data_IF_690491606924
#
_entry.id   IF_690491606924
#
_cell.length_a   1.000
_cell.length_b   1.000
_cell.length_c   1.000
_cell.angle_alpha   90.00
_cell.angle_beta   90.00
_cell.angle_gamma   90.00
#
_symmetry.space_group_name_H-M   'P 1'
#
loop_
_entity.id
_entity.type
_entity.pdbx_description
1 polymer ?
#
# COMPACT_ATOMS: atom_id res chain seq x y z
N UNK A 1 29.20 -8.61 -8.51
CA UNK A 1 27.69 -8.61 -8.10
C UNK A 1 27.65 -8.84 -7.08
N UNK A 2 26.74 -8.23 -6.10
CA UNK A 2 27.24 -8.37 -4.93
C UNK A 2 25.81 -9.47 -4.79
N UNK A 3 25.57 -10.08 -3.81
CA UNK A 3 24.84 -10.75 -3.45
C UNK A 3 23.19 -10.87 -3.69
N UNK A 4 22.95 -9.57 -3.09
CA UNK A 4 21.41 -8.61 -3.55
C UNK A 4 20.95 -8.36 -4.68
N UNK A 5 22.19 -7.82 -5.67
CA UNK A 5 22.08 -7.20 -7.14
C UNK A 5 21.67 -9.15 -7.97
N UNK A 6 21.97 -9.78 -7.68
CA UNK A 6 21.83 -11.29 -7.92
C UNK A 6 19.96 -11.64 -7.93
N UNK A 7 19.79 -11.26 -6.85
CA UNK A 7 18.04 -11.56 -6.33
C UNK A 7 17.65 -10.48 -7.22
N UNK A 8 17.57 -9.07 -7.08
CA UNK A 8 16.88 -8.30 -7.71
C UNK A 8 17.08 -8.75 -9.24
N UNK A 9 18.06 -8.91 -9.70
CA UNK A 9 18.03 -9.31 -11.10
C UNK A 9 17.02 -10.76 -12.10
N UNK A 10 17.36 -11.56 -10.53
CA UNK A 10 16.12 -12.87 -10.99
C UNK A 10 14.53 -12.77 -11.15
N UNK A 11 14.34 -11.57 -10.37
CA UNK A 11 12.90 -11.03 -10.99
C UNK A 11 11.94 -10.53 -11.50
N UNK A 12 10.84 -11.39 -11.82
CA UNK A 12 10.24 -11.87 -13.69
C UNK A 12 9.28 -10.61 -13.71
N UNK A 13 9.12 -9.24 -13.12
CA UNK A 13 8.20 -8.29 -13.24
C UNK A 13 8.65 -7.18 -14.25
N UNK A 14 9.89 -6.85 -13.92
CA UNK A 14 10.67 -5.69 -14.79
C UNK A 14 12.10 -6.79 -15.27
N UNK A 15 11.79 -5.37 -16.99
CA UNK A 15 12.98 -5.95 -17.88
C UNK A 15 14.39 -5.84 -17.22
N UNK A 16 14.66 -4.46 -16.92
CA UNK A 16 15.80 -3.92 -16.26
C UNK A 16 16.08 -4.01 -14.91
N UNK A 17 17.43 -3.76 -14.75
CA UNK A 17 17.75 -3.91 -13.25
C UNK A 17 17.34 -2.39 -12.49
N UNK A 18 17.54 -1.33 -13.25
CA UNK A 18 16.94 0.35 -12.96
C UNK A 18 15.48 0.07 -12.74
N UNK A 19 14.57 -0.60 -13.12
CA UNK A 19 13.07 -1.00 -12.57
C UNK A 19 12.95 -1.90 -11.80
N UNK A 20 13.87 -2.59 -11.71
CA UNK A 20 13.61 -3.40 -10.32
C UNK A 20 14.19 -2.91 -9.03
N UNK A 21 15.36 -2.06 -9.35
CA UNK A 21 15.64 -1.49 -8.14
C UNK A 21 14.88 -0.35 -7.67
N UNK A 22 14.20 0.84 -8.84
CA UNK A 22 13.07 1.42 -8.55
C UNK A 22 11.99 1.38 -7.62
N UNK A 23 11.29 0.01 -8.12
CA UNK A 23 10.33 -1.33 -7.74
C UNK A 23 10.56 -0.79 -6.18
N UNK A 24 11.98 -1.75 -6.07
CA UNK A 24 12.01 -2.14 -4.40
C UNK A 24 11.98 -0.99 -3.46
N UNK A 25 12.95 -0.05 -4.06
CA UNK A 25 12.89 1.39 -3.27
C UNK A 25 11.60 2.19 -2.94
N UNK A 26 11.09 2.56 -3.95
CA UNK A 26 9.34 2.99 -3.22
C UNK A 26 8.58 2.07 -2.25
N UNK A 27 8.71 0.41 -3.13
CA UNK A 27 7.87 -0.28 -2.18
C UNK A 27 8.43 -0.52 -0.45
N UNK A 28 9.54 -0.09 -0.16
CA UNK A 28 10.71 0.12 0.90
C UNK A 28 9.92 1.21 1.34
N UNK A 29 9.93 2.14 0.89
CA UNK A 29 9.29 3.64 1.22
C UNK A 29 7.54 3.28 1.86
N UNK A 30 7.09 2.50 0.80
CA UNK A 30 5.69 2.33 1.01
C UNK A 30 5.34 1.72 2.17
N UNK A 31 5.94 0.78 2.16
CA UNK A 31 5.59 -0.34 3.48
C UNK A 31 6.18 0.32 4.60
N UNK A 32 7.15 1.34 4.72
CA UNK A 32 7.72 1.46 5.63
C UNK A 32 6.85 3.27 6.30
N UNK A 33 5.62 3.52 5.51
CA UNK A 33 4.71 4.87 5.78
C UNK A 33 5.90 6.25 5.44
N UNK A 34 6.65 6.16 5.03
CA UNK A 34 7.46 7.15 4.90
C UNK A 34 7.06 8.18 3.06
N UNK A 35 6.21 7.38 2.58
CA UNK A 35 5.03 7.87 1.58
C UNK A 35 3.74 7.62 1.48
N UNK A 36 3.07 8.19 0.63
CA UNK A 36 1.72 7.60 0.47
C UNK A 36 1.65 7.24 -0.43
N UNK A 37 0.41 5.80 -0.65
CA UNK A 37 0.16 5.13 -1.65
C UNK A 37 0.44 5.45 -2.79
N UNK A 38 -0.60 7.00 -3.33
CA UNK A 38 -0.91 8.04 -4.24
C UNK A 38 0.50 8.47 -5.09
N UNK A 39 1.67 8.73 -3.82
CA UNK A 39 3.24 9.30 -4.41
C UNK A 39 3.76 7.98 -4.62
N UNK A 40 3.44 6.66 -4.13
CA UNK A 40 4.30 5.41 -4.95
C UNK A 40 3.91 5.33 -6.26
N UNK A 41 2.34 5.22 -6.54
CA UNK A 41 2.35 5.34 -7.65
C UNK A 41 2.75 6.01 -9.01
N UNK A 42 2.86 7.65 -8.41
CA UNK A 42 3.47 8.50 -9.18
C UNK A 42 4.77 8.31 -9.64
N UNK A 43 5.85 7.73 -8.33
CA UNK A 43 7.32 7.37 -8.33
C UNK A 43 7.54 6.10 -9.51
N UNK A 44 6.24 5.01 -9.36
CA UNK A 44 6.64 4.15 -10.49
C UNK A 44 6.04 4.43 -11.55
N UNK A 45 5.33 5.62 -11.77
CA UNK A 45 4.46 5.84 -13.03
C UNK A 45 3.80 5.08 -13.61
N UNK A 46 3.02 4.34 -12.26
CA UNK A 46 1.20 3.56 -12.61
C UNK A 46 0.48 4.30 -12.13
N UNK A 47 -0.90 3.68 -12.53
CA UNK A 47 -2.20 4.51 -12.35
C UNK A 47 -2.02 3.69 -10.69
N UNK A 48 -2.85 4.19 -10.33
CA UNK A 48 -3.58 3.47 -8.35
C UNK A 48 -3.93 2.14 -8.67
N UNK A 49 -4.40 2.09 -9.69
CA UNK A 49 -5.35 0.44 -9.70
C UNK A 49 -4.31 -0.34 -9.95
N UNK A 50 -3.37 0.09 -11.08
CA UNK A 50 -2.21 -1.05 -11.27
C UNK A 50 -1.25 -1.01 -10.06
N UNK A 51 -0.63 -0.48 -9.00
CA UNK A 51 -0.41 -0.58 -8.45
C UNK A 51 -1.06 -1.03 -7.58
N UNK A 52 -1.95 -0.99 -7.10
CA UNK A 52 -2.76 -2.15 -5.95
C UNK A 52 -3.03 -3.63 -6.47
N UNK A 53 -3.62 -3.51 -7.67
CA UNK A 53 -3.34 -5.00 -8.39
C UNK A 53 -2.21 -5.58 -8.30
N UNK A 54 -0.94 -4.92 -8.70
CA UNK A 54 0.55 -5.64 -8.42
C UNK A 54 1.07 -5.77 -6.80
N UNK A 55 0.67 -4.78 -5.99
CA UNK A 55 0.76 -5.28 -4.75
C UNK A 55 -0.16 -6.27 -4.05
N UNK A 56 -1.10 -7.36 -4.60
CA UNK A 56 -2.13 -7.89 -4.92
C UNK A 56 -1.25 -9.34 -5.08
N UNK A 57 -0.93 -9.36 -5.85
CA UNK A 57 -0.32 -9.67 -7.15
C UNK A 57 0.98 -10.57 -6.18
N UNK A 58 1.81 -9.82 -5.31
CA UNK A 58 2.90 -9.83 -4.56
C UNK A 58 2.63 -10.48 -2.93
N UNK A 59 1.65 -10.35 -3.17
CA UNK A 59 0.95 -10.60 -1.88
C UNK A 59 1.30 -9.70 -0.25
N UNK A 60 1.39 -8.59 -0.96
CA UNK A 60 2.30 -7.46 -0.09
C UNK A 60 0.50 -6.88 0.71
N UNK A 61 0.14 -7.11 1.84
CA UNK A 61 -0.23 -6.64 2.82
C UNK A 61 -0.17 -4.89 3.24
N UNK A 62 -0.86 -4.03 2.28
CA UNK A 62 -0.23 -2.37 2.63
C UNK A 62 -1.66 -1.90 3.26
N UNK A 63 -1.70 -1.77 4.46
CA UNK A 63 -2.94 -0.87 5.22
C UNK A 63 -2.74 0.73 5.01
N UNK A 64 -3.71 1.15 4.39
CA UNK A 64 -3.78 2.44 3.90
C UNK A 64 -4.07 3.67 5.04
N UNK A 65 -4.57 2.75 6.66
CA UNK A 65 -4.72 3.29 7.51
C UNK A 65 -3.33 2.68 8.39
N UNK A 66 -2.65 3.71 9.22
CA UNK A 66 -1.82 3.55 10.29
C UNK A 66 -3.01 2.87 11.26
N UNK A 67 -2.36 3.22 12.62
CA UNK A 67 -2.67 2.76 13.85
C UNK A 67 -3.87 3.25 14.56
N UNK A 68 -3.57 4.80 14.22
CA UNK A 68 -4.14 6.29 14.81
C UNK A 68 -5.09 6.34 14.14
N UNK A 69 -4.77 6.67 12.66
CA UNK A 69 -5.56 6.21 11.52
C UNK A 69 -7.14 5.04 11.61
N UNK A 70 -6.60 3.76 11.87
CA UNK A 70 -7.40 2.75 12.06
C UNK A 70 -8.48 2.76 12.91
N UNK A 71 -7.80 3.87 14.51
CA UNK A 71 -8.39 3.69 15.65
C UNK A 71 -10.09 4.53 15.45
N UNK A 72 -9.11 5.95 14.81
CA UNK A 72 -10.09 7.36 14.48
C UNK A 72 -11.39 6.53 13.27
N UNK A 73 -10.98 5.40 12.55
CA UNK A 73 -12.37 4.90 11.29
C UNK A 73 -13.28 4.28 12.35
N UNK A 74 -12.30 3.59 13.13
CA UNK A 74 -13.32 2.46 13.92
C UNK A 74 -14.30 3.44 15.22
N UNK A 75 -14.38 4.55 15.71
CA UNK A 75 -14.67 5.39 16.65
C UNK A 75 -16.14 5.80 15.45
N UNK A 76 -15.75 6.10 14.41
CA UNK A 76 -16.43 7.42 13.21
C UNK A 76 -17.47 6.19 13.08
N UNK A 77 -17.34 5.07 12.95
CA UNK A 77 -18.22 3.74 12.58
C UNK A 77 -19.29 3.26 13.92
N UNK A 78 -18.39 3.54 14.94
CA UNK A 78 -19.05 2.66 16.32
C UNK A 78 -20.72 4.14 16.56
N UNK A 79 -20.08 5.21 16.64
CA UNK A 79 -21.22 6.50 16.34
C UNK A 79 -21.81 6.34 15.34
N UNK A 80 -21.76 6.15 14.51
CA UNK A 80 -22.48 5.99 13.15
C UNK A 80 -23.75 4.69 13.45
N UNK A 81 -23.07 3.61 14.19
CA UNK A 81 -24.20 2.73 14.70
C UNK A 81 -25.02 2.94 16.05
N UNK A 82 -24.57 4.05 16.87
CA UNK A 82 -25.13 4.29 17.83
C UNK A 82 -26.44 5.44 17.24
N UNK A 83 -26.35 5.82 16.63
CA UNK A 83 -27.14 7.35 15.94
C UNK A 83 -28.32 6.27 15.53
N UNK A 84 -27.91 5.19 14.24
CA UNK A 84 -28.91 4.75 13.79
C UNK A 84 -29.72 3.59 14.33
N UNK A 85 -28.68 3.03 15.23
CA UNK A 85 -30.22 2.58 16.84
C UNK A 85 -30.97 3.35 16.96
N UNK A 86 -30.57 4.82 17.66
CA UNK A 86 -31.53 5.80 17.94
C UNK A 86 -32.38 6.18 17.08
N UNK A 87 -32.52 5.67 15.95
CA UNK A 87 -33.14 6.50 14.94
C UNK A 87 -34.49 5.18 14.85
N UNK A 88 -34.10 4.07 14.75
CA UNK A 88 -34.52 2.72 14.11
C UNK A 88 -35.44 2.39 16.07
N UNK A 89 -35.54 3.21 17.34
CA UNK A 89 -35.84 2.92 18.35
C UNK A 89 -37.40 3.75 18.32
N UNK A 90 -38.14 4.41 17.37
CA UNK A 90 -39.34 5.11 17.54
C UNK A 90 -40.51 4.52 16.48
#
# INVERSE_FOLDING_TARGET
>A
MQEIEKVVWGFPLFKTYEEKERFFKVLGLLVSHQITFEKAAELLKLDREKLAFLLDLLEIDYSFLDEEEANLEKEAVKKLLEELKSENSL
#
